data_IF_113915231957
#
_entry.id   IF_113915231957
#
_cell.length_a   1.000
_cell.length_b   1.000
_cell.length_c   1.000
_cell.angle_alpha   90.00
_cell.angle_beta   90.00
_cell.angle_gamma   90.00
#
_symmetry.space_group_name_H-M   'P 1'
#
loop_
_entity.id
_entity.type
_entity.pdbx_description
1 polymer ?
#
# COMPACT_ATOMS: atom_id res chain seq x y z
N UNK A 1 -24.67 40.73 41.22
CA UNK A 1 -25.99 39.40 41.19
C UNK A 1 -26.25 39.38 40.05
N UNK A 2 -25.60 37.92 39.88
CA UNK A 2 -25.54 37.89 38.13
C UNK A 2 -26.99 37.21 37.62
N UNK A 3 -27.60 37.80 36.47
CA UNK A 3 -28.86 36.96 35.82
C UNK A 3 -28.30 37.18 34.59
N UNK A 4 -27.68 36.45 33.99
CA UNK A 4 -27.47 36.20 32.58
C UNK A 4 -28.46 34.25 32.63
N UNK A 5 -29.46 34.97 32.33
CA UNK A 5 -30.77 33.00 31.98
C UNK A 5 -30.42 33.26 30.45
N UNK A 6 -29.89 32.53 30.26
CA UNK A 6 -29.85 31.97 28.53
C UNK A 6 -31.47 31.09 28.34
N UNK A 7 -32.26 32.13 27.94
CA UNK A 7 -33.14 31.09 27.56
C UNK A 7 -33.20 30.10 26.16
N UNK A 8 -33.54 29.32 26.70
CA UNK A 8 -33.07 28.08 25.91
C UNK A 8 -34.06 28.44 24.49
N UNK A 9 -33.20 28.27 23.69
CA UNK A 9 -33.87 28.63 21.92
C UNK A 9 -34.73 27.02 21.76
N UNK A 10 -35.54 27.30 21.48
CA UNK A 10 -36.98 26.27 21.66
C UNK A 10 -36.27 25.54 20.23
N UNK A 11 -35.40 26.05 18.86
CA UNK A 11 -35.21 25.53 17.90
C UNK A 11 -33.76 24.84 18.53
N UNK A 12 -32.98 25.37 19.25
CA UNK A 12 -31.62 24.53 20.37
C UNK A 12 -32.61 23.39 20.70
N UNK A 13 -33.55 23.49 21.97
CA UNK A 13 -33.78 22.40 21.94
C UNK A 13 -34.52 21.24 21.18
N UNK A 14 -34.87 21.71 20.30
CA UNK A 14 -35.12 20.63 18.97
C UNK A 14 -33.98 19.75 18.46
N UNK A 15 -32.95 20.59 18.03
CA UNK A 15 -31.82 20.40 17.42
C UNK A 15 -31.08 19.10 18.36
N UNK A 16 -31.10 19.50 19.59
CA UNK A 16 -30.28 18.59 20.82
C UNK A 16 -31.11 17.41 20.86
N UNK A 17 -32.24 17.15 20.67
CA UNK A 17 -33.33 16.28 20.84
C UNK A 17 -32.79 15.53 19.66
N UNK A 18 -32.87 16.05 18.12
CA UNK A 18 -32.80 15.09 17.72
C UNK A 18 -31.03 14.44 17.06
N UNK A 19 -30.55 15.35 17.52
CA UNK A 19 -28.88 14.89 17.76
C UNK A 19 -29.04 13.37 18.66
N UNK A 20 -29.65 13.46 19.81
CA UNK A 20 -29.80 12.84 20.66
C UNK A 20 -30.46 11.62 20.55
N UNK A 21 -31.54 11.04 18.96
CA UNK A 21 -31.78 10.35 18.96
C UNK A 21 -30.85 9.70 17.88
N UNK A 22 -30.57 10.45 17.14
CA UNK A 22 -28.86 9.82 15.94
C UNK A 22 -28.20 9.13 16.88
N UNK A 23 -27.76 10.12 17.58
CA UNK A 23 -26.81 9.04 18.88
C UNK A 23 -27.04 7.89 19.17
N UNK A 24 -28.17 7.86 19.90
CA UNK A 24 -29.05 6.85 20.31
C UNK A 24 -29.06 5.29 18.94
N UNK A 25 -29.46 5.91 17.78
CA UNK A 25 -29.78 4.83 16.60
C UNK A 25 -28.33 4.23 16.37
N UNK A 26 -27.71 4.85 16.05
CA UNK A 26 -26.06 4.92 15.72
C UNK A 26 -25.64 4.24 17.00
N UNK A 27 -25.55 4.49 17.94
CA UNK A 27 -25.41 3.32 19.18
C UNK A 27 -26.23 2.03 19.22
N UNK A 28 -26.89 1.85 18.77
CA UNK A 28 -27.84 0.24 18.68
C UNK A 28 -27.29 -0.31 17.15
N UNK A 29 -26.82 0.32 16.28
CA UNK A 29 -26.11 0.25 15.14
C UNK A 29 -24.91 -0.53 15.57
N UNK A 30 -23.83 0.20 15.92
CA UNK A 30 -22.62 -0.15 16.59
C UNK A 30 -22.60 -1.49 17.25
N UNK A 31 -23.35 -1.53 18.38
CA UNK A 31 -23.83 -2.74 18.97
C UNK A 31 -23.92 -3.77 18.40
N UNK A 32 -24.24 -3.94 17.34
CA UNK A 32 -24.64 -5.26 15.84
C UNK A 32 -23.42 -5.67 15.24
N UNK A 33 -22.50 -4.63 15.17
CA UNK A 33 -21.07 -4.54 14.59
C UNK A 33 -20.27 -5.42 15.58
N UNK A 34 -19.84 -6.69 14.66
CA UNK A 34 -18.53 -7.74 15.59
C UNK A 34 -17.26 -7.34 15.21
N UNK A 35 -16.30 -6.36 16.00
CA UNK A 35 -15.44 -5.94 15.85
C UNK A 35 -14.47 -7.30 16.03
N UNK A 36 -13.65 -7.37 14.79
CA UNK A 36 -12.64 -8.45 14.29
C UNK A 36 -11.22 -7.65 14.23
N UNK A 37 -10.56 -8.23 14.91
CA UNK A 37 -8.89 -8.08 15.54
C UNK A 37 -7.93 -8.98 14.30
N UNK A 38 -7.03 -8.86 13.72
CA UNK A 38 -5.88 -9.58 12.81
C UNK A 38 -4.94 -9.44 13.63
N UNK A 39 -4.12 -10.48 14.04
CA UNK A 39 -2.59 -10.33 14.54
C UNK A 39 -1.69 -11.02 14.02
N UNK A 40 -0.61 -10.69 13.85
CA UNK A 40 0.40 -11.32 13.00
C UNK A 40 1.40 -10.69 12.83
N UNK A 41 2.88 -11.16 12.76
CA UNK A 41 3.78 -10.67 12.26
C UNK A 41 3.77 -9.71 11.28
N UNK A 42 4.50 -9.46 10.66
CA UNK A 42 4.86 -8.62 8.95
C UNK A 42 4.76 -9.51 8.11
N UNK A 43 3.95 -8.89 6.98
CA UNK A 43 3.35 -9.70 6.07
C UNK A 43 2.61 -11.29 5.96
N UNK A 44 2.51 -11.26 7.44
CA UNK A 44 2.10 -12.81 6.72
C UNK A 44 0.38 -13.01 6.82
N UNK A 45 0.43 -11.94 5.63
CA UNK A 45 -1.20 -11.85 4.93
C UNK A 45 -2.29 -11.81 5.80
N UNK A 46 -1.95 -10.88 6.82
CA UNK A 46 -2.94 -10.15 7.25
C UNK A 46 -4.24 -9.04 6.26
N UNK A 47 -3.43 -8.51 6.14
CA UNK A 47 -3.74 -7.58 4.82
C UNK A 47 -4.42 -8.52 3.44
N UNK A 48 -4.17 -9.65 3.30
CA UNK A 48 -4.63 -10.39 1.74
C UNK A 48 -5.71 -11.00 2.48
N UNK A 49 -6.25 -11.45 4.06
CA UNK A 49 -7.58 -12.03 4.46
C UNK A 49 -8.50 -11.02 4.30
N UNK A 50 -8.32 -9.52 5.03
CA UNK A 50 -8.95 -8.85 4.51
C UNK A 50 -9.33 -8.31 3.03
N UNK A 51 -8.89 -8.25 2.34
CA UNK A 51 -8.90 -8.41 1.23
C UNK A 51 -9.82 -9.18 0.44
N UNK A 52 -9.23 -10.34 0.56
CA UNK A 52 -10.44 -11.39 0.54
C UNK A 52 -11.57 -11.42 0.50
N UNK A 53 -11.94 -10.87 2.20
CA UNK A 53 -13.20 -10.65 2.41
C UNK A 53 -14.03 -9.58 2.03
N UNK A 54 -13.38 -8.81 1.68
CA UNK A 54 -14.07 -7.28 0.71
C UNK A 54 -14.51 -8.21 -0.60
N UNK A 55 -13.80 -8.88 -1.15
CA UNK A 55 -14.42 -9.41 -2.60
C UNK A 55 -15.41 -10.36 -1.95
N UNK A 56 -15.26 -11.38 -1.39
CA UNK A 56 -16.34 -12.34 -0.71
C UNK A 56 -17.85 -11.42 -0.55
N UNK A 57 -17.86 -10.70 0.29
CA UNK A 57 -19.04 -9.75 1.36
C UNK A 57 -19.36 -8.23 0.64
N UNK A 58 -18.46 -7.55 -0.50
CA UNK A 58 -18.61 -5.91 -1.07
C UNK A 58 -19.03 -6.51 -2.39
N UNK A 59 -19.56 -5.40 -3.06
CA UNK A 59 -19.74 -4.96 -4.14
C UNK A 59 -18.09 -4.89 -4.66
N UNK A 60 -17.75 -5.13 -5.84
CA UNK A 60 -16.59 -4.88 -6.49
C UNK A 60 -15.90 -3.37 -6.40
N UNK A 61 -14.93 -3.23 -6.30
CA UNK A 61 -14.06 -1.88 -6.10
C UNK A 61 -14.38 -0.75 -7.03
N UNK A 62 -14.58 0.23 -5.94
CA UNK A 62 -14.68 1.89 -6.77
C UNK A 62 -13.30 1.87 -7.88
N UNK A 63 -13.95 3.09 -8.48
CA UNK A 63 -12.67 3.58 -9.81
C UNK A 63 -11.98 3.98 -8.72
N UNK A 64 -11.93 4.99 -7.56
CA UNK A 64 -11.00 5.68 -6.19
C UNK A 64 -9.85 3.99 -5.93
N UNK A 65 -10.62 3.13 -5.14
CA UNK A 65 -9.73 2.18 -4.95
C UNK A 65 -8.92 1.55 -5.98
N UNK A 66 -9.39 1.21 -6.63
CA UNK A 66 -8.34 0.78 -8.21
C UNK A 66 -7.85 1.99 -8.43
N UNK A 67 -7.48 3.22 -8.28
CA UNK A 67 -6.56 4.14 -8.33
C UNK A 67 -5.73 4.09 -7.25
N UNK A 68 -5.58 3.65 -6.20
CA UNK A 68 -5.03 3.86 -4.94
C UNK A 68 -4.37 2.48 -5.27
N UNK A 69 -4.85 1.08 -5.54
CA UNK A 69 -4.30 0.09 -5.78
C UNK A 69 -3.49 0.07 -6.47
N UNK A 70 -3.46 0.53 -7.78
CA UNK A 70 -2.46 0.99 -8.97
C UNK A 70 -1.45 1.22 -8.35
N UNK A 71 -1.64 2.48 -7.19
CA UNK A 71 -0.06 3.49 -6.83
C UNK A 71 0.60 2.18 -6.31
N UNK A 72 0.04 1.65 -5.31
CA UNK A 72 0.68 0.47 -4.56
C UNK A 72 1.69 -0.52 -5.10
N UNK A 73 0.77 -1.02 -6.33
CA UNK A 73 1.56 -2.10 -7.77
C UNK A 73 2.64 -1.10 -7.82
N UNK A 74 2.99 -0.03 -8.40
CA UNK A 74 4.21 0.45 -8.90
C UNK A 74 5.05 0.82 -8.07
N UNK A 75 4.67 0.72 -6.91
CA UNK A 75 5.46 1.45 -5.54
C UNK A 75 6.24 0.00 -5.01
N UNK A 76 5.81 -1.36 -5.24
CA UNK A 76 5.90 -2.31 -5.00
C UNK A 76 6.60 -3.25 -6.10
N UNK A 77 6.70 -2.88 -7.52
CA UNK A 77 7.65 -2.93 -8.27
C UNK A 77 8.75 -2.51 -8.48
N UNK A 78 8.68 -1.17 -8.18
CA UNK A 78 10.04 -0.09 -8.20
C UNK A 78 11.07 -0.88 -7.10
N UNK A 79 10.14 -0.58 -5.74
CA UNK A 79 10.76 -1.24 -4.41
C UNK A 79 11.56 -2.40 -4.97
N UNK A 80 10.75 -3.61 -5.26
CA UNK A 80 11.45 -4.78 -5.17
C UNK A 80 12.56 -4.32 -6.02
N UNK A 81 12.90 -4.55 -7.31
CA UNK A 81 13.33 -4.02 -7.85
C UNK A 81 14.68 -3.53 -7.63
N UNK A 82 14.52 -2.51 -6.86
CA UNK A 82 15.65 -1.37 -5.97
C UNK A 82 16.08 -2.88 -4.88
N UNK A 83 15.34 -3.54 -3.69
CA UNK A 83 16.13 -4.50 -3.33
C UNK A 83 16.75 -4.94 -3.27
N UNK A 84 16.29 -5.93 -5.18
CA UNK A 84 17.39 -6.63 -5.50
C UNK A 84 18.75 -6.48 -6.06
N UNK A 85 18.45 -4.88 -6.53
CA UNK A 85 19.83 -4.14 -7.07
C UNK A 85 21.11 -3.99 -5.85
N UNK A 86 19.99 -3.94 -4.76
CA UNK A 86 21.03 -3.40 -3.76
C UNK A 86 21.81 -4.85 -3.19
N UNK A 87 20.44 -6.17 -2.68
CA UNK A 87 21.18 -7.38 -2.81
C UNK A 87 22.19 -7.80 -3.43
N UNK A 88 22.01 -7.51 -4.90
CA UNK A 88 23.17 -7.73 -6.12
C UNK A 88 24.45 -6.74 -5.26
N UNK A 89 24.29 -5.66 -5.36
CA UNK A 89 25.81 -5.03 -4.77
C UNK A 89 26.29 -6.17 -3.14
N UNK A 90 25.28 -6.20 -2.41
CA UNK A 90 25.71 -6.80 -1.06
C UNK A 90 26.48 -7.70 -1.33
N UNK A 91 26.26 -8.77 -2.43
CA UNK A 91 26.27 -10.54 -2.63
C UNK A 91 27.59 -10.38 -3.46
N UNK A 92 27.64 -9.37 -4.10
CA UNK A 92 29.01 -9.37 -5.21
C UNK A 92 28.27 -9.82 -6.35
N UNK A 93 27.29 -10.05 -6.68
CA UNK A 93 26.57 -10.01 -7.96
C UNK A 93 26.37 -9.00 -9.16
N UNK A 94 27.19 -9.17 -10.24
CA UNK A 94 27.01 -8.66 -11.01
C UNK A 94 26.39 -8.42 -12.35
N UNK A 95 25.61 -7.65 -12.85
CA UNK A 95 24.40 -7.48 -13.95
C UNK A 95 25.53 -8.26 -15.62
N UNK A 96 25.17 -9.22 -15.97
CA UNK A 96 25.19 -9.84 -16.90
C UNK A 96 25.48 -9.22 -18.23
N UNK A 97 24.56 -7.92 -18.32
CA UNK A 97 24.47 -7.50 -19.41
C UNK A 97 24.97 -5.56 -18.68
N UNK A 98 26.64 -5.46 -18.94
CA UNK A 98 26.97 -3.99 -18.06
C UNK A 98 26.16 -2.92 -18.73
N UNK A 99 25.58 -3.20 -19.94
CA UNK A 99 24.78 -1.73 -20.82
C UNK A 99 23.49 -1.47 -19.66
N UNK A 100 23.47 -2.27 -18.76
CA UNK A 100 21.93 -2.40 -17.92
C UNK A 100 22.37 -1.36 -16.70
N UNK A 101 23.63 -1.18 -16.83
CA UNK A 101 23.69 -0.25 -15.42
C UNK A 101 23.04 1.49 -15.36
N UNK A 102 23.10 1.67 -16.93
CA UNK A 102 21.91 2.73 -16.90
C UNK A 102 20.44 2.73 -16.24
N UNK A 103 20.06 1.21 -16.62
CA UNK A 103 18.81 1.36 -16.56
C UNK A 103 18.73 1.19 -14.59
N UNK A 104 19.58 0.53 -14.34
CA UNK A 104 19.49 0.06 -12.71
C UNK A 104 20.25 1.65 -11.96
N UNK A 105 20.58 2.62 -12.90
CA UNK A 105 20.89 3.89 -12.24
C UNK A 105 19.70 4.51 -12.27
N UNK A 106 18.27 4.75 -13.18
CA UNK A 106 17.05 5.03 -13.31
C UNK A 106 16.25 4.52 -12.16
N UNK A 107 16.42 3.49 -11.97
CA UNK A 107 15.51 2.81 -11.32
C UNK A 107 15.50 3.27 -9.58
N UNK A 108 17.09 3.38 -8.81
CA UNK A 108 17.37 3.90 -8.00
C UNK A 108 17.30 5.48 -8.04
N UNK A 109 17.08 5.76 -9.04
CA UNK A 109 16.68 7.50 -8.49
C UNK A 109 14.98 7.55 -8.63
N UNK A 110 14.91 7.50 -9.50
CA UNK A 110 13.26 6.97 -8.86
C UNK A 110 12.65 6.56 -7.41
N UNK A 111 13.53 5.90 -7.11
CA UNK A 111 13.28 5.28 -5.69
C UNK A 111 13.69 6.69 -4.97
N UNK A 112 15.15 6.89 -5.21
CA UNK A 112 15.42 8.36 -4.05
C UNK A 112 15.22 9.52 -4.04
N UNK A 113 13.91 9.61 -5.55
CA UNK A 113 12.72 10.62 -5.31
C UNK A 113 11.85 10.35 -4.29
N UNK A 114 11.67 9.53 -4.42
CA UNK A 114 10.28 9.03 -4.01
C UNK A 114 8.90 9.14 -4.59
N UNK A 115 9.64 8.90 -5.74
CA UNK A 115 8.14 8.88 -6.94
C UNK A 115 8.07 7.32 -7.18
N UNK A 116 8.21 5.86 -6.41
CA UNK A 116 8.08 4.92 -6.85
C UNK A 116 6.14 4.57 -6.89
N UNK A 117 5.25 5.78 -6.16
CA UNK A 117 3.95 5.42 -6.25
C UNK A 117 3.65 5.90 -7.68
N UNK A 118 4.17 6.75 -8.17
CA UNK A 118 3.47 7.28 -9.17
C UNK A 118 3.60 6.33 -10.72
N UNK A 119 3.16 6.71 -11.69
CA UNK A 119 2.92 6.09 -12.82
C UNK A 119 3.67 5.75 -13.45
N UNK A 120 4.48 4.63 -13.84
CA UNK A 120 6.06 4.58 -14.29
C UNK A 120 5.88 4.81 -15.93
N UNK A 121 7.07 6.03 -15.70
CA UNK A 121 7.15 6.38 -17.63
C UNK A 121 7.51 5.32 -18.15
N UNK A 122 7.54 5.24 -19.58
CA UNK A 122 7.81 4.85 -20.47
C UNK A 122 9.28 4.01 -20.50
N UNK A 123 10.33 4.58 -19.96
CA UNK A 123 12.13 4.59 -19.72
C UNK A 123 11.87 3.74 -18.56
N UNK A 124 11.23 4.51 -17.55
CA UNK A 124 10.78 3.67 -15.98
C UNK A 124 10.51 2.02 -16.23
N UNK A 125 9.31 1.34 -16.91
CA UNK A 125 8.66 0.45 -17.04
C UNK A 125 9.89 -0.41 -18.22
N UNK A 126 10.42 0.56 -19.20
CA UNK A 126 11.58 -0.74 -19.90
C UNK A 126 12.45 -1.08 -19.18
N UNK A 127 13.22 -0.07 -18.66
CA UNK A 127 14.26 -0.62 -17.73
C UNK A 127 14.35 -1.81 -16.88
N UNK A 128 13.46 -1.48 -16.11
CA UNK A 128 12.34 -2.63 -14.86
C UNK A 128 12.41 -3.79 -15.96
N UNK A 129 11.87 -3.68 -16.89
CA UNK A 129 11.27 -4.93 -17.23
C UNK A 129 13.16 -5.73 -18.33
N UNK A 130 13.82 -4.72 -18.42
CA UNK A 130 15.23 -5.49 -18.86
C UNK A 130 16.13 -5.68 -18.16
N UNK A 131 16.14 -5.02 -16.80
CA UNK A 131 16.65 -5.61 -15.71
C UNK A 131 15.82 -7.02 -15.14
N UNK A 132 14.99 -7.13 -15.38
CA UNK A 132 14.24 -8.79 -14.95
C UNK A 132 14.55 -10.02 -15.54
N UNK A 133 15.07 -9.30 -17.13
CA UNK A 133 15.47 -10.11 -17.94
C UNK A 133 16.85 -10.71 -17.99
N UNK A 134 17.91 -10.08 -16.74
CA UNK A 134 19.68 -10.09 -16.79
C UNK A 134 19.24 -11.14 -15.94
N UNK A 135 19.95 -12.27 -16.27
CA UNK A 135 20.50 -13.43 -15.66
C UNK A 135 21.33 -13.15 -14.49
N UNK A 136 21.67 -11.76 -13.95
CA UNK A 136 22.30 -11.68 -12.79
C UNK A 136 21.23 -11.33 -11.54
N UNK A 137 20.07 -10.57 -12.31
CA UNK A 137 19.12 -10.11 -11.73
C UNK A 137 17.82 -11.78 -11.06
N UNK A 138 17.61 -12.25 -12.34
CA UNK A 138 16.56 -13.40 -12.27
C UNK A 138 17.04 -14.66 -11.79
N UNK A 139 18.48 -14.93 -11.97
CA UNK A 139 18.63 -15.86 -11.80
C UNK A 139 19.74 -16.24 -10.25
N UNK A 140 20.61 -15.23 -10.30
CA UNK A 140 21.60 -15.07 -8.84
C UNK A 140 21.06 -14.45 -7.59
N UNK A 141 20.48 -13.06 -8.39
CA UNK A 141 20.23 -12.37 -6.76
C UNK A 141 18.61 -12.77 -6.46
N UNK A 142 17.61 -12.95 -7.08
CA UNK A 142 16.34 -13.37 -6.87
C UNK A 142 16.33 -14.42 -6.19
N UNK A 143 17.14 -15.51 -6.13
CA UNK A 143 16.89 -17.04 -6.46
C UNK A 143 17.53 -17.11 -4.46
N UNK A 144 18.66 -15.88 -4.17
CA UNK A 144 19.32 -15.63 -2.95
C UNK A 144 18.20 -14.64 -2.07
N UNK A 145 16.66 -14.69 -2.63
CA UNK A 145 16.23 -13.49 -2.13
C UNK A 145 15.89 -13.30 -0.60
N UNK A 146 16.01 -14.34 0.14
CA UNK A 146 15.80 -14.80 1.13
C UNK A 146 16.66 -14.11 2.03
N UNK A 147 18.21 -14.06 1.57
CA UNK A 147 19.34 -13.51 2.34
C UNK A 147 19.40 -11.63 2.33
N UNK A 148 18.07 -11.35 1.86
CA UNK A 148 17.78 -9.29 1.77
C UNK A 148 16.41 -9.57 2.13
N UNK A 149 15.66 -8.64 2.86
CA UNK A 149 14.50 -8.22 2.94
C UNK A 149 13.61 -8.07 1.76
N UNK A 150 13.71 -9.49 0.64
CA UNK A 150 13.08 -9.08 -0.98
C UNK A 150 10.97 -9.63 -0.58
N UNK A 151 10.34 -8.84 -0.67
CA UNK A 151 8.78 -9.16 -0.71
C UNK A 151 8.48 -10.21 -1.37
N UNK A 152 7.45 -11.23 -0.98
CA UNK A 152 7.45 -12.49 -1.19
C UNK A 152 6.54 -12.00 -2.96
N UNK A 153 5.68 -11.05 -2.95
CA UNK A 153 4.88 -11.11 -4.26
C UNK A 153 6.20 -10.10 -5.54
N UNK A 154 7.51 -9.98 -5.39
CA UNK A 154 8.23 -9.91 -6.56
C UNK A 154 8.73 -10.62 -7.21
N UNK A 155 8.31 -11.53 -7.67
CA UNK A 155 8.31 -11.85 -9.15
C UNK A 155 6.53 -12.54 -9.85
N UNK A 156 5.66 -11.70 -9.09
CA UNK A 156 4.20 -11.83 -9.34
C UNK A 156 3.76 -10.92 -10.22
#
# INVERSE_FOLDING_TARGET
>A
MGACQSQDDPTMTSKTKAIDRELKQAHMEEQKIVKLLLLGAGECGKSTVLKQMRILHNNFMSDDEIYQQKAVIYNNTVTSMVVLLRGMNTLGIKLDDPSRENDARLVLEVAKKGEESEPPTSDLARAIASLWQDRGVKERAFSRGNEFQLQDTAAQ
#
